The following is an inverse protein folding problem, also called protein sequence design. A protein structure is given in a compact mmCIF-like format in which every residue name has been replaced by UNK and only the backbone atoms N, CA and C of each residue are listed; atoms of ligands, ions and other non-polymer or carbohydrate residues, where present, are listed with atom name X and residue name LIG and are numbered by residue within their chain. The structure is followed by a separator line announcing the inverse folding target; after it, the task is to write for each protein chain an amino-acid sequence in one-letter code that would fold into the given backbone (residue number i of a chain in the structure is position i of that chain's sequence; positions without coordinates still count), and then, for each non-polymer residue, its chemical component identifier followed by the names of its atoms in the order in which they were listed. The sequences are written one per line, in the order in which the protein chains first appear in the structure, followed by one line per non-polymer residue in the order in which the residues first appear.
data_IF_176367358099
#
_entry.id   IF_176367358099
#
_cell.length_a   1.000
_cell.length_b   1.000
_cell.length_c   1.000
_cell.angle_alpha   90.00
_cell.angle_beta   90.00
_cell.angle_gamma   90.00
#
_symmetry.space_group_name_H-M   'P 1'
#
loop_
_entity.id
_entity.type
_entity.pdbx_description
1 polymer ?
#
# COMPACT_ATOMS: atom_id res chain seq x y z
N UNK A 1 13.75 1.46 10.45
CA UNK A 1 13.59 1.10 11.24
C UNK A 1 14.88 -0.01 11.73
N UNK A 2 15.01 -1.18 11.01
CA UNK A 2 16.24 -1.96 11.32
C UNK A 2 17.61 -1.38 11.58
N UNK A 3 18.06 -0.22 10.83
CA UNK A 3 19.37 0.60 11.51
C UNK A 3 19.29 0.98 12.41
N UNK A 4 18.31 1.67 12.39
CA UNK A 4 17.66 2.71 13.64
C UNK A 4 18.00 1.30 15.21
N UNK A 5 17.30 0.48 14.85
CA UNK A 5 17.45 -0.27 15.96
C UNK A 5 18.96 -1.45 16.29
N UNK A 6 19.32 -1.23 14.86
CA UNK A 6 21.19 -1.65 15.46
C UNK A 6 21.90 -0.89 15.97
N UNK A 7 21.57 0.71 15.57
CA UNK A 7 22.86 1.49 16.32
C UNK A 7 22.39 1.70 17.48
N UNK A 8 21.18 2.27 18.06
CA UNK A 8 20.83 2.95 19.13
C UNK A 8 21.93 2.30 20.38
N UNK A 9 22.62 1.18 20.62
CA UNK A 9 23.74 1.13 21.35
C UNK A 9 25.10 1.72 21.44
N UNK A 10 25.16 2.07 19.76
CA UNK A 10 26.70 2.62 19.53
C UNK A 10 26.66 4.70 19.26
N UNK A 11 25.21 4.56 19.37
CA UNK A 11 25.19 6.19 18.47
C UNK A 11 23.62 6.78 18.93
N UNK A 12 23.80 7.88 19.51
CA UNK A 12 22.24 8.58 19.35
C UNK A 12 21.49 8.31 18.56
N UNK A 13 20.60 7.90 18.43
CA UNK A 13 19.58 7.40 17.18
C UNK A 13 17.87 8.71 17.40
N UNK A 14 17.93 9.33 16.58
CA UNK A 14 16.82 9.76 16.27
C UNK A 14 16.25 9.28 15.10
N UNK A 15 14.72 8.79 15.20
CA UNK A 15 13.73 7.92 14.40
C UNK A 15 12.80 8.95 14.02
N UNK A 16 12.58 9.47 12.92
CA UNK A 16 11.35 10.43 11.97
C UNK A 16 10.30 9.68 11.30
N UNK A 17 9.13 9.49 11.81
CA UNK A 17 8.43 8.45 11.15
C UNK A 17 7.17 9.71 11.48
N UNK A 18 6.54 9.78 10.32
CA UNK A 18 5.03 10.29 10.17
C UNK A 18 3.68 9.52 11.17
N UNK A 19 3.97 7.95 11.27
CA UNK A 19 3.60 7.43 12.28
C UNK A 19 4.03 6.49 13.40
N UNK A 20 3.64 6.03 14.40
CA UNK A 20 4.07 5.57 15.40
C UNK A 20 4.74 4.13 15.33
N UNK A 21 4.29 3.57 14.22
CA UNK A 21 4.56 2.10 13.78
C UNK A 21 5.33 1.87 12.61
N UNK A 22 6.49 0.77 12.66
CA UNK A 22 6.83 0.21 11.12
C UNK A 22 5.81 -0.43 10.70
N UNK A 23 5.76 -0.80 9.78
CA UNK A 23 4.89 -1.88 9.06
C UNK A 23 5.40 -2.58 7.92
N UNK A 24 5.08 -4.01 7.50
CA UNK A 24 5.92 -5.09 6.82
C UNK A 24 5.01 -5.05 5.93
N UNK A 25 5.10 -4.21 4.78
CA UNK A 25 4.42 -3.46 3.68
C UNK A 25 3.87 -4.57 2.58
N UNK A 26 4.56 -5.53 2.36
CA UNK A 26 4.41 -6.89 1.21
C UNK A 26 3.33 -7.77 2.20
N UNK A 27 2.64 -7.74 3.59
CA UNK A 27 2.08 -8.29 4.07
C UNK A 27 0.70 -7.23 4.03
N UNK A 28 0.62 -6.30 4.03
CA UNK A 28 -0.71 -5.49 4.01
C UNK A 28 -2.05 -6.09 2.81
N UNK A 29 -1.80 -7.06 1.75
CA UNK A 29 -2.34 -7.52 1.11
C UNK A 29 -3.10 -8.62 1.82
N UNK A 30 -2.46 -9.57 2.54
CA UNK A 30 -3.23 -10.33 3.23
C UNK A 30 -3.41 -9.93 4.54
N UNK A 31 -3.14 -9.12 5.16
CA UNK A 31 -4.01 -8.49 6.24
C UNK A 31 -4.81 -7.75 5.95
N UNK A 32 -5.60 -7.54 4.67
CA UNK A 32 -6.95 -7.38 3.85
C UNK A 32 -8.04 -8.03 3.77
N UNK A 33 -7.83 -9.47 3.65
CA UNK A 33 -8.56 -10.57 3.71
C UNK A 33 -8.28 -11.20 4.75
N UNK A 34 -7.27 -11.02 5.71
CA UNK A 34 -7.04 -11.83 7.25
C UNK A 34 -6.90 -10.35 8.35
N UNK A 35 -7.68 -9.55 8.96
CA UNK A 35 -7.42 -8.79 9.67
C UNK A 35 -6.45 -9.12 11.05
N UNK A 36 -6.50 -10.60 11.46
CA UNK A 36 -5.68 -11.22 12.24
C UNK A 36 -4.29 -11.11 12.11
N UNK A 37 -3.67 -11.44 11.18
CA UNK A 37 -2.69 -11.50 10.51
C UNK A 37 -1.68 -9.86 10.59
N UNK A 38 -2.65 -8.94 10.59
CA UNK A 38 -2.16 -7.58 10.57
C UNK A 38 -0.99 -7.10 12.27
N UNK A 39 -1.78 -7.85 13.19
CA UNK A 39 -1.11 -7.52 14.41
C UNK A 39 0.53 -7.80 14.43
N UNK A 40 1.46 -9.32 14.16
CA UNK A 40 2.00 -9.21 13.99
C UNK A 40 3.16 -8.06 12.59
N UNK A 41 2.48 -7.32 11.65
CA UNK A 41 3.08 -6.75 10.60
C UNK A 41 3.15 -5.32 11.13
N UNK A 42 2.34 -4.95 11.72
CA UNK A 42 2.39 -3.35 12.17
C UNK A 42 2.98 -3.61 13.52
N UNK A 43 4.23 -2.51 13.78
CA UNK A 43 5.23 -2.77 15.51
C UNK A 43 5.54 -1.74 15.51
N UNK A 44 4.84 -0.99 16.63
CA UNK A 44 5.27 0.07 17.26
C UNK A 44 6.98 0.25 17.35
N UNK A 45 7.06 1.69 16.77
CA UNK A 45 8.92 2.04 16.66
C UNK A 45 9.13 1.95 18.38
N UNK A 46 8.24 2.24 19.11
CA UNK A 46 8.94 1.66 20.52
C UNK A 46 9.37 0.60 21.46
N UNK A 47 8.23 -0.58 20.37
CA UNK A 47 9.14 -2.02 20.48
C UNK A 47 10.25 -2.42 20.48
N UNK A 48 10.68 -1.95 19.37
CA UNK A 48 11.96 -2.43 18.73
C UNK A 48 13.18 -0.78 19.31
N UNK A 49 12.75 0.47 19.30
CA UNK A 49 13.79 1.49 19.23
C UNK A 49 13.87 1.97 21.24
N UNK A 50 13.95 1.21 22.16
CA UNK A 50 14.37 1.73 23.20
C UNK A 50 14.94 2.89 24.03
N UNK A 51 15.91 2.44 23.23
CA UNK A 51 17.29 3.49 23.63
C UNK A 51 16.96 5.02 22.91
N UNK A 52 16.95 4.74 21.42
CA UNK A 52 16.85 5.79 20.76
C UNK A 52 15.52 6.83 20.74
N UNK A 53 15.26 7.93 20.20
CA UNK A 53 14.86 8.62 20.06
C UNK A 53 13.73 8.40 18.90
N UNK A 54 12.35 8.44 19.26
CA UNK A 54 10.76 8.64 17.96
C UNK A 54 10.42 9.52 17.84
N UNK A 55 10.17 10.34 16.63
CA UNK A 55 9.67 11.53 16.93
C UNK A 55 8.31 11.15 15.65
N UNK A 56 7.15 11.22 16.20
CA UNK A 56 5.87 10.98 15.24
C UNK A 56 5.26 12.14 14.50
N UNK A 57 6.10 12.73 13.58
CA UNK A 57 5.50 13.88 12.72
C UNK A 57 6.65 13.95 11.56
N UNK A 58 5.54 14.31 10.32
CA UNK A 58 6.73 14.07 8.95
C UNK A 58 7.48 15.11 8.93
N UNK A 59 8.57 14.71 8.67
CA UNK A 59 9.55 15.68 7.95
C UNK A 59 9.69 16.16 6.57
N UNK A 60 9.35 17.64 6.38
CA UNK A 60 9.40 18.69 5.70
C UNK A 60 10.25 19.48 5.34
N UNK A 61 11.33 19.49 5.80
CA UNK A 61 12.56 20.61 5.29
C UNK A 61 13.98 19.57 6.04
N UNK A 62 14.89 19.78 4.86
CA UNK A 62 16.14 19.35 5.44
C UNK A 62 17.26 20.87 5.15
N UNK A 63 18.23 20.71 6.11
CA UNK A 63 19.30 21.61 5.62
C UNK A 63 20.82 20.71 5.86
N UNK A 64 22.14 20.87 5.92
CA UNK A 64 23.05 20.60 5.96
C UNK A 64 23.43 19.82 7.17
N UNK A 65 22.57 20.10 7.87
CA UNK A 65 22.86 19.80 9.58
C UNK A 65 21.57 19.49 10.59
N UNK A 66 20.65 20.01 9.63
CA UNK A 66 19.15 19.80 11.03
C UNK A 66 17.84 19.22 9.72
N UNK A 67 17.05 18.27 10.29
CA UNK A 67 15.83 18.22 9.73
C UNK A 67 14.43 18.84 10.00
N UNK A 68 13.60 19.67 9.86
CA UNK A 68 12.37 20.24 10.37
C UNK A 68 11.60 18.83 10.11
N UNK A 69 10.51 18.81 10.85
CA UNK A 69 9.24 18.05 11.04
C UNK A 69 7.93 19.41 11.17
N UNK A 70 6.77 18.90 10.44
CA UNK A 70 5.90 19.35 10.47
C UNK A 70 5.02 20.07 11.84
N UNK A 71 5.39 19.55 12.82
CA UNK A 71 5.13 19.97 14.11
C UNK A 71 6.35 21.18 14.35
N UNK A 72 7.16 21.38 13.80
CA UNK A 72 8.11 22.39 14.27
C UNK A 72 8.95 22.17 14.85
N UNK A 73 9.51 20.66 15.01
CA UNK A 73 10.67 20.20 15.87
C UNK A 73 12.09 20.38 14.95
N UNK A 74 12.99 20.93 15.53
CA UNK A 74 14.04 21.11 14.46
C UNK A 74 15.00 20.39 15.56
N UNK A 75 15.91 19.18 14.62
CA UNK A 75 16.67 17.49 14.71
C UNK A 75 17.42 18.00 14.39
N UNK A 76 19.28 18.24 14.93
CA UNK A 76 20.19 18.37 14.62
C UNK A 76 20.92 16.66 13.63
N UNK A 77 21.78 17.13 13.08
CA UNK A 77 22.52 15.46 13.23
C UNK A 77 23.79 15.89 12.68
N UNK A 78 24.44 14.64 12.72
CA UNK A 78 25.66 14.67 12.26
C UNK A 78 25.97 13.77 10.77
N UNK A 79 25.07 12.55 10.90
CA UNK A 79 24.84 11.57 9.83
C UNK A 79 23.21 11.36 9.55
N UNK A 80 22.55 11.60 8.21
CA UNK A 80 21.37 11.14 7.67
C UNK A 80 21.54 10.06 6.81
N UNK A 81 19.82 9.58 7.48
CA UNK A 81 19.49 8.23 6.54
C UNK A 81 18.40 8.99 5.83
N UNK A 82 17.92 8.81 4.30
CA UNK A 82 16.75 9.29 4.11
C UNK A 82 16.20 8.47 3.52
N UNK A 83 14.97 7.38 4.52
CA UNK A 83 13.98 6.41 3.91
C UNK A 83 12.59 6.67 4.10
N UNK A 84 12.82 7.69 3.02
CA UNK A 84 10.70 8.03 3.43
C UNK A 84 9.98 7.07 2.44
N UNK A 85 10.39 6.61 1.80
CA UNK A 85 9.39 5.61 0.89
C UNK A 85 8.32 6.00 -0.24
N UNK A 86 7.19 6.09 -0.24
CA UNK A 86 5.82 6.49 -0.74
C UNK A 86 5.07 7.30 -0.46
N UNK A 87 4.57 8.56 -1.05
CA UNK A 87 3.76 9.37 -0.62
C UNK A 87 1.92 8.44 -0.95
N UNK A 88 1.72 8.42 0.58
CA UNK A 88 0.46 7.58 0.43
C UNK A 88 -0.09 8.21 2.14
N UNK A 89 -1.89 7.45 2.19
CA UNK A 89 -2.37 8.50 3.60
C UNK A 89 -2.33 6.91 4.38
N UNK A 90 -1.42 7.30 5.33
CA UNK A 90 -0.93 6.15 6.62
C UNK A 90 -1.90 6.78 7.49
N UNK A 91 -2.58 5.74 8.57
CA UNK A 91 -3.32 6.42 9.53
C UNK A 91 -2.17 6.65 10.71
N UNK A 92 -2.22 7.12 11.25
CA UNK A 92 -0.90 8.24 12.27
C UNK A 92 -0.60 6.88 13.37
N UNK A 93 -1.76 6.23 13.75
CA UNK A 93 -1.20 5.49 15.00
C UNK A 93 -1.55 3.69 14.79
N UNK A 94 -0.91 2.80 15.35
CA UNK A 94 -1.12 1.62 15.25
C UNK A 94 -2.41 1.03 15.37
N UNK A 95 -3.68 1.72 16.37
CA UNK A 95 -4.49 1.15 15.99
C UNK A 95 -5.49 1.51 15.22
N UNK A 96 -5.72 2.84 14.85
CA UNK A 96 -6.27 3.29 13.61
C UNK A 96 -5.88 2.42 12.34
N UNK A 97 -4.76 2.16 11.80
CA UNK A 97 -4.29 1.31 10.89
C UNK A 97 -4.81 -0.37 11.07
N UNK A 98 -4.61 -0.72 12.34
CA UNK A 98 -5.58 -2.27 12.11
C UNK A 98 -6.53 -2.01 12.00
N UNK A 99 -7.58 -0.97 12.78
CA UNK A 99 -9.16 -1.19 11.96
C UNK A 99 -9.30 -0.41 10.97
N UNK A 100 -8.32 0.15 10.51
CA UNK A 100 -8.30 0.14 8.08
C UNK A 100 -8.40 -1.19 8.17
N UNK A 101 -7.73 -1.83 8.20
CA UNK A 101 -7.63 -3.61 7.92
C UNK A 101 -9.04 -4.44 7.81
N UNK A 102 -9.40 -4.36 9.23
CA UNK A 102 -10.78 -4.50 10.10
C UNK A 102 -12.07 -4.36 8.64
N UNK A 103 -11.97 -2.60 8.67
CA UNK A 103 -12.66 -2.01 7.32
C UNK A 103 -12.53 -2.36 6.03
N UNK A 104 -11.40 -2.74 5.69
CA UNK A 104 -11.30 -3.05 4.25
C UNK A 104 -11.83 -5.06 4.70
N UNK A 105 -11.67 -5.46 5.06
CA UNK A 105 -11.82 -6.65 5.42
C UNK A 105 -13.74 -7.35 5.32
N UNK A 106 -14.11 -5.81 6.37
CA UNK A 106 -15.38 -5.92 6.15
C UNK A 106 -16.03 -5.28 4.61
N UNK A 107 -15.95 -4.54 3.39
CA UNK A 107 -15.71 -4.16 2.64
C UNK A 107 -15.72 -5.23 1.86
N UNK A 108 -14.46 -5.83 2.06
CA UNK A 108 -14.74 -7.01 0.88
C UNK A 108 -15.47 -8.22 1.43
N UNK A 109 -15.85 -8.64 2.59
CA UNK A 109 -16.52 -9.61 2.74
C UNK A 109 -18.23 -9.47 2.17
N UNK A 110 -18.73 -8.05 2.30
CA UNK A 110 -19.99 -7.59 2.23
C UNK A 110 -20.30 -7.50 0.88
N UNK A 111 -19.30 -7.15 -0.12
CA UNK A 111 -19.37 -6.81 -1.70
C UNK A 111 -19.16 -8.75 -2.45
N UNK A 112 -19.93 -8.68 -3.59
CA UNK A 112 -20.05 -9.42 -3.78
C UNK A 112 -18.93 -9.63 -5.51
N UNK A 113 -18.90 -8.42 -5.63
CA UNK A 113 -18.03 -8.25 -6.91
C UNK A 113 -16.67 -7.48 -6.42
N UNK A 114 -15.39 -7.43 -6.53
CA UNK A 114 -14.29 -6.55 -6.54
C UNK A 114 -13.57 -6.06 -7.64
N UNK A 115 -13.48 -5.27 -7.84
CA UNK A 115 -12.90 -4.46 -9.18
C UNK A 115 -11.30 -4.00 -8.43
N UNK A 116 -10.48 -4.34 -8.99
CA UNK A 116 -9.02 -4.39 -8.61
C UNK A 116 -8.27 -3.37 -9.88
N UNK A 117 -7.56 -2.50 -9.52
CA UNK A 117 -7.58 -1.52 -10.90
C UNK A 117 -5.63 -1.34 -11.14
N UNK A 118 -5.33 -2.09 -11.80
CA UNK A 118 -3.67 -2.06 -11.98
C UNK A 118 -2.80 -3.44 -11.60
N UNK A 119 -2.50 -4.43 -12.94
CA UNK A 119 -1.91 -5.73 -12.84
C UNK A 119 -0.29 -5.27 -12.45
N UNK A 120 0.33 -4.61 -11.87
CA UNK A 120 1.60 -5.07 -11.45
C UNK A 120 1.68 -5.89 -9.94
N UNK A 121 2.43 -5.64 -9.39
CA UNK A 121 2.24 -6.55 -7.85
C UNK A 121 1.36 -6.67 -7.18
N UNK A 122 1.38 -5.70 -6.65
CA UNK A 122 0.09 -4.99 -5.25
C UNK A 122 -1.11 -5.85 -6.15
N UNK A 123 -1.36 -5.05 -7.51
CA UNK A 123 -3.02 -5.94 -7.63
C UNK A 123 -2.74 -7.64 -8.12
N UNK A 124 -2.24 -8.03 -8.37
CA UNK A 124 -1.71 -9.72 -8.80
C UNK A 124 -2.26 -10.44 -7.75
N UNK A 125 -1.46 -9.63 -6.75
CA UNK A 125 -1.47 -10.15 -5.25
C UNK A 125 -2.79 -9.96 -4.36
N UNK A 126 -3.32 -8.98 -5.21
CA UNK A 126 -4.44 -8.46 -4.02
C UNK A 126 -5.30 -9.53 -4.77
N UNK A 127 -5.51 -9.60 -5.93
CA UNK A 127 -6.75 -10.23 -6.86
C UNK A 127 -6.31 -12.01 -6.47
N UNK A 128 -4.97 -12.66 -6.48
CA UNK A 128 -5.30 -14.09 -5.84
C UNK A 128 -5.62 -13.91 -4.18
N UNK A 129 -5.14 -13.06 -3.20
CA UNK A 129 -5.53 -13.41 -1.93
C UNK A 129 -7.33 -13.63 -1.81
N UNK A 130 -7.82 -12.55 -2.87
CA UNK A 130 -8.55 -12.32 -2.13
C UNK A 130 -9.40 -13.97 -3.02
N UNK A 131 -9.06 -14.29 -4.66
CA UNK A 131 -10.13 -15.27 -5.00
C UNK A 131 -9.73 -16.80 -3.92
N UNK A 132 -8.93 -16.68 -3.18
CA UNK A 132 -8.33 -17.72 -2.27
C UNK A 132 -8.98 -18.03 -1.30
N UNK A 133 -9.37 -17.14 -0.85
CA UNK A 133 -9.59 -16.73 0.47
C UNK A 133 -11.33 -16.88 0.46
N UNK A 134 -11.96 -15.92 -0.34
CA UNK A 134 -13.24 -16.08 -0.90
C UNK A 134 -13.82 -16.62 -2.18
N UNK A 135 -13.65 -17.35 -2.83
CA UNK A 135 -13.60 -18.31 -4.05
C UNK A 135 -15.30 -18.42 -4.61
N UNK A 136 -15.80 -17.59 -3.72
CA UNK A 136 -17.38 -17.35 -4.59
C UNK A 136 -17.71 -15.90 -4.83
N UNK A 137 -16.78 -14.82 -4.75
CA UNK A 137 -16.36 -13.56 -4.94
C UNK A 137 -16.48 -13.31 -6.40
N UNK A 138 -17.23 -12.86 -7.31
CA UNK A 138 -16.59 -12.10 -8.31
C UNK A 138 -15.80 -11.13 -8.39
N UNK A 139 -14.15 -11.57 -8.98
CA UNK A 139 -13.29 -10.51 -8.80
C UNK A 139 -13.05 -10.02 -10.20
N UNK A 140 -12.63 -8.88 -10.59
CA UNK A 140 -12.13 -8.26 -12.15
C UNK A 140 -11.09 -7.85 -11.56
N UNK A 141 -9.94 -8.09 -12.85
CA UNK A 141 -8.45 -7.63 -12.79
C UNK A 141 -8.21 -6.43 -13.77
N UNK A 142 -8.66 -5.43 -13.46
CA UNK A 142 -8.17 -4.73 -15.13
C UNK A 142 -7.32 -3.91 -14.81
N UNK A 143 -6.15 -4.36 -16.34
CA UNK A 143 -4.61 -3.84 -16.59
C UNK A 143 -4.56 -2.92 -17.56
N UNK A 144 -4.06 -1.49 -17.53
CA UNK A 144 -3.92 -0.83 -19.16
C UNK A 144 -2.59 -1.47 -19.74
N UNK A 145 -1.53 -2.38 -19.20
CA UNK A 145 -0.68 -2.97 -20.56
C UNK A 145 -1.34 -3.94 -20.83
N UNK A 146 -0.13 -4.73 -21.83
CA UNK A 146 -0.39 -5.90 -22.30
C UNK A 146 -0.31 -7.31 -22.00
N UNK A 147 0.28 -7.09 -20.20
CA UNK A 147 0.68 -8.30 -19.58
C UNK A 147 0.45 -7.97 -18.27
N UNK A 148 0.36 -9.12 -17.02
CA UNK A 148 0.39 -8.51 -15.86
C UNK A 148 1.54 -9.06 -15.54
N UNK A 149 2.29 -8.03 -14.63
CA UNK A 149 3.85 -7.97 -13.95
C UNK A 149 4.69 -7.73 -15.07
N UNK A 150 4.63 -6.62 -15.81
CA UNK A 150 5.24 -6.73 -17.37
C UNK A 150 6.84 -6.73 -17.18
N UNK A 151 7.47 -6.22 -15.55
CA UNK A 151 8.81 -6.00 -15.58
C UNK A 151 9.43 -7.73 -14.96
N UNK A 152 8.31 -8.30 -15.04
CA UNK A 152 8.96 -9.74 -14.89
C UNK A 152 9.16 -10.55 -16.09
N UNK A 153 8.93 -10.30 -16.99
CA UNK A 153 8.80 -11.14 -17.98
C UNK A 153 7.72 -11.95 -18.48
N UNK A 154 7.84 -12.42 -19.83
CA UNK A 154 6.04 -12.59 -20.26
C UNK A 154 6.19 -13.92 -19.97
N UNK A 155 6.77 -15.15 -19.43
CA UNK A 155 6.53 -16.29 -18.94
C UNK A 155 6.08 -16.65 -17.80
N UNK A 156 6.66 -15.57 -16.70
CA UNK A 156 5.67 -14.79 -15.31
C UNK A 156 4.62 -14.18 -15.38
N UNK A 157 4.26 -13.67 -16.62
CA UNK A 157 3.27 -12.74 -16.88
C UNK A 157 2.27 -13.91 -17.35
N UNK A 158 2.43 -15.00 -18.30
CA UNK A 158 1.52 -15.70 -18.11
C UNK A 158 1.00 -16.61 -17.27
N UNK A 159 2.58 -17.13 -16.57
CA UNK A 159 2.02 -18.11 -14.97
C UNK A 159 1.03 -17.60 -14.13
N UNK A 160 1.15 -16.17 -13.78
CA UNK A 160 0.42 -14.99 -13.65
C UNK A 160 -1.29 -15.07 -13.75
N UNK A 161 -1.19 -14.58 -15.23
CA UNK A 161 -2.60 -14.82 -15.54
C UNK A 161 -3.55 -16.06 -16.07
N UNK A 162 -2.63 -17.00 -16.23
CA UNK A 162 -3.43 -18.43 -16.49
C UNK A 162 -3.66 -18.99 -14.43
N UNK A 163 -3.00 -18.61 -14.06
CA UNK A 163 -3.39 -18.83 -12.26
C UNK A 163 -4.89 -18.23 -12.13
N UNK A 164 -4.73 -16.87 -12.27
CA UNK A 164 -6.02 -16.28 -11.91
C UNK A 164 -7.09 -16.25 -12.55
N UNK A 165 -6.61 -16.89 -14.28
CA UNK A 165 -8.16 -17.37 -14.80
C UNK A 165 -8.33 -18.65 -13.90
N UNK A 166 -7.41 -19.58 -13.90
CA UNK A 166 -7.39 -20.42 -13.23
C UNK A 166 -8.70 -20.92 -11.48
N UNK A 167 -8.52 -19.82 -10.87
CA UNK A 167 -9.30 -19.03 -9.73
C UNK A 167 -10.54 -18.45 -10.21
N UNK A 168 -11.07 -18.20 -11.63
CA UNK A 168 -12.41 -17.66 -11.80
C UNK A 168 -12.14 -15.51 -11.78
N UNK A 169 -10.82 -15.68 -11.93
CA UNK A 169 -10.37 -13.71 -12.03
C UNK A 169 -10.39 -13.28 -12.83
N UNK A 170 -11.75 -12.49 -13.48
CA UNK A 170 -11.52 -11.96 -14.50
C UNK A 170 -10.73 -11.13 -15.28
N UNK A 171 -9.60 -11.20 -15.62
CA UNK A 171 -8.70 -10.58 -15.96
C UNK A 171 -8.42 -9.72 -17.42
N UNK A 172 -8.87 -8.21 -17.38
CA UNK A 172 -8.77 -7.68 -17.96
C UNK A 172 -7.51 -6.41 -18.93
N UNK A 173 -7.23 -7.08 -19.85
CA UNK A 173 -6.09 -6.19 -20.58
C UNK A 173 -5.81 -5.27 -21.00
N UNK A 174 -4.64 -4.13 -21.67
CA UNK A 174 -5.03 -3.28 -22.33
C UNK A 174 -6.32 -2.20 -22.33
N UNK A 175 -6.79 -2.11 -20.95
CA UNK A 175 -7.80 -1.02 -20.99
C UNK A 175 -7.56 -0.54 -19.50
N UNK A 176 -7.88 1.16 -19.29
CA UNK A 176 -7.85 1.46 -18.11
C UNK A 176 -9.24 1.95 -17.12
N UNK A 177 -9.82 2.25 -16.29
CA UNK A 177 -10.44 2.52 -15.51
C UNK A 177 -10.71 3.65 -15.49
N UNK A 178 -12.01 4.37 -15.98
CA UNK A 178 -12.46 5.54 -15.59
C UNK A 178 -13.25 5.71 -14.02
N UNK A 179 -12.78 6.25 -12.99
CA UNK A 179 -13.10 6.50 -12.01
C UNK A 179 -14.21 7.56 -11.56
N UNK A 180 -13.97 8.35 -12.57
CA UNK A 180 -15.21 9.33 -12.92
C UNK A 180 -16.64 9.20 -13.12
N UNK A 181 -16.35 7.93 -13.84
CA UNK A 181 -18.08 7.14 -14.46
C UNK A 181 -18.50 6.88 -13.07
N UNK A 182 -18.17 6.73 -11.96
CA UNK A 182 -19.22 5.75 -10.91
C UNK A 182 -19.82 7.17 -10.69
N UNK A 183 -20.78 7.23 -10.93
CA UNK A 183 -21.82 8.09 -10.19
C UNK A 183 -21.98 8.19 -8.87
N UNK A 184 -22.27 9.17 -8.50
CA UNK A 184 -22.87 9.04 -6.80
C UNK A 184 -23.50 7.57 -6.58
N UNK A 185 -23.54 6.76 -6.44
CA UNK A 185 -24.97 5.55 -6.08
C UNK A 185 -25.06 4.68 -7.07
N UNK A 186 -23.79 4.35 -8.21
CA UNK A 186 -23.33 3.33 -9.67
C UNK A 186 -22.78 2.73 -9.07
N UNK A 187 -22.53 1.57 -8.50
CA UNK A 187 -21.48 0.19 -8.90
C UNK A 187 -21.24 0.13 -9.98
N UNK A 188 -20.90 0.78 -10.68
CA UNK A 188 -20.90 0.37 -12.58
C UNK A 188 -19.39 1.22 -12.85
N UNK A 189 -18.44 0.66 -13.33
CA UNK A 189 -17.30 1.46 -13.78
C UNK A 189 -16.98 1.24 -15.42
N UNK A 190 -16.96 2.17 -16.30
CA UNK A 190 -16.11 2.43 -17.53
C UNK A 190 -15.40 1.96 -17.84
N UNK A 191 -14.83 1.33 -18.60
CA UNK A 191 -13.19 1.01 -19.41
C UNK A 191 -13.26 1.95 -20.21
N UNK A 192 -11.75 1.83 -20.85
CA UNK A 192 -11.27 2.85 -22.25
C UNK A 192 -11.29 2.08 -23.06
N UNK A 193 -11.72 0.31 -23.24
CA UNK A 193 -12.57 -0.08 -24.82
C UNK A 193 -14.01 -0.08 -24.15
N UNK A 194 -15.17 0.62 -23.52
CA UNK A 194 -16.35 0.77 -23.61
C UNK A 194 -17.13 0.03 -23.01
N UNK A 195 -16.24 -1.16 -22.31
CA UNK A 195 -16.70 -2.17 -21.46
C UNK A 195 -17.49 -1.49 -19.88
N UNK A 196 -18.61 -2.05 -19.20
CA UNK A 196 -18.93 -1.73 -18.42
C UNK A 196 -18.79 -2.99 -17.33
N UNK A 197 -18.16 -2.66 -16.07
CA UNK A 197 -17.96 -3.76 -14.79
C UNK A 197 -18.54 -2.91 -13.80
N UNK A 198 -19.16 -3.99 -13.38
CA UNK A 198 -20.14 -3.61 -11.79
C UNK A 198 -19.22 -4.30 -11.06
N UNK A 199 -19.03 -3.26 -9.67
CA UNK A 199 -18.45 -3.95 -8.63
C UNK A 199 -19.18 -2.93 -7.27
N UNK A 200 -19.07 -3.49 -6.34
CA UNK A 200 -20.31 -2.99 -5.12
C UNK A 200 -19.69 -2.19 -4.29
N UNK A 201 -19.60 -1.23 -4.68
CA UNK A 201 -18.54 -0.24 -4.04
C UNK A 201 -17.35 -0.40 -3.46
N UNK A 202 -16.56 -1.88 -4.06
CA UNK A 202 -15.48 -2.50 -3.81
C UNK A 202 -14.71 -2.36 -4.65
N UNK A 203 -13.88 -1.54 -4.97
CA UNK A 203 -12.96 -1.30 -6.36
C UNK A 203 -11.57 -0.87 -5.16
N UNK A 204 -10.24 -0.87 -5.78
CA UNK A 204 -9.03 -1.09 -5.08
C UNK A 204 -8.01 -0.70 -6.41
N UNK A 205 -7.16 0.56 -6.00
CA UNK A 205 -6.48 1.31 -7.29
C UNK A 205 -4.53 0.94 -6.90
N UNK A 206 -4.55 -0.12 -7.69
CA UNK A 206 -2.85 -0.90 -7.54
C UNK A 206 -2.16 -0.33 -8.76
N UNK A 207 -2.26 0.99 -8.61
CA UNK A 207 -0.99 1.95 -8.86
C UNK A 207 0.08 2.36 -8.76
N UNK A 208 1.09 2.82 -9.64
CA UNK A 208 2.08 3.58 -9.04
C UNK A 208 1.96 4.50 -8.22
N UNK A 209 2.68 4.53 -7.17
CA UNK A 209 2.36 5.17 -5.77
C UNK A 209 3.30 6.87 -6.16
N UNK A 210 2.91 8.06 -5.99
CA UNK A 210 4.99 8.74 -6.06
C UNK A 210 5.85 8.83 -4.92
N UNK A 211 7.14 8.71 -5.21
CA UNK A 211 7.86 8.74 -4.25
C UNK A 211 8.15 10.36 -2.95
N UNK A 212 7.86 9.74 -1.92
CA UNK A 212 7.80 10.81 -0.53
C UNK A 212 9.21 11.43 -0.41
N UNK A 213 9.97 12.09 -1.91
CA UNK A 213 10.76 12.55 -1.76
C UNK A 213 10.88 14.01 -2.41
N UNK A 214 9.52 14.56 -2.61
CA UNK A 214 9.50 15.92 -2.98
C UNK A 214 9.80 16.87 -1.95
N UNK A 215 9.82 16.66 -0.94
CA UNK A 215 10.12 17.63 0.12
C UNK A 215 12.42 17.91 0.45
N UNK A 216 12.18 16.98 -0.81
CA UNK A 216 14.09 17.64 -0.83
C UNK A 216 14.00 18.22 -1.94
N UNK A 217 13.56 18.76 -2.56
CA UNK A 217 13.46 19.62 -3.84
C UNK A 217 13.97 20.90 -3.63
N UNK A 218 15.12 21.25 -3.91
CA UNK A 218 15.70 22.50 -3.86
C UNK A 218 17.20 22.74 -2.65
N UNK A 219 16.78 21.34 -1.79
CA UNK A 219 18.26 21.27 -0.91
C UNK A 219 20.05 21.01 -1.31
#
# INVERSE_FOLDING_TARGET
AINAKLLQADADVTLIDQKEYFEITWASLRSMVEPSFAERTVINHRNYLKIGRVVTSPAVNITESDVTTKDGAVIGYDYLVIATGHNDLFPKTRQEKLSQYQAEYEKIISSQSVLIIGGGPSGVELAAEIAVDFPEKKVTLVHKGPLLLEFVGEKAADKAFDWLESKKVEVVLNQSVDLSSASDGNKTYRTSGGETIHADYCHYLCVGKPLASQWLNGT
#
